data_IF_058990552245
#
_entry.id   IF_058990552245
#
_cell.length_a   1.000
_cell.length_b   1.000
_cell.length_c   1.000
_cell.angle_alpha   90.00
_cell.angle_beta   90.00
_cell.angle_gamma   90.00
#
_symmetry.space_group_name_H-M   'P 1'
#
loop_
_entity.id
_entity.type
_entity.pdbx_description
1 polymer ?
#
# COMPACT_ATOMS: atom_id res chain seq x y z
N UNK A 1 -15.11 5.12 18.87
CA UNK A 1 -14.29 3.59 19.42
C UNK A 1 -13.25 4.00 18.34
N UNK A 2 -12.59 3.07 19.55
CA UNK A 2 -11.03 2.68 19.19
C UNK A 2 -11.19 1.64 18.48
N UNK A 3 -10.71 1.53 16.82
CA UNK A 3 -10.62 0.52 15.99
C UNK A 3 -9.98 -0.74 16.26
N UNK A 4 -10.59 -1.73 15.73
CA UNK A 4 -10.23 -3.28 16.60
C UNK A 4 -8.60 -3.70 15.80
N UNK A 5 -8.38 -3.02 15.09
CA UNK A 5 -6.92 -3.21 14.47
C UNK A 5 -6.23 -2.25 15.33
N UNK A 6 -6.51 -1.25 15.78
CA UNK A 6 -5.39 -0.03 16.73
C UNK A 6 -5.70 -0.68 18.46
N UNK A 7 -6.66 -1.61 18.59
CA UNK A 7 -6.85 -2.36 19.90
C UNK A 7 -5.80 -3.48 19.90
N UNK A 8 -5.68 -4.29 18.90
CA UNK A 8 -4.98 -5.56 18.21
C UNK A 8 -3.05 -5.14 18.73
N UNK A 9 -3.07 -4.52 18.18
CA UNK A 9 -1.28 -3.79 17.85
C UNK A 9 -1.20 -2.99 18.93
N UNK A 10 -2.14 -2.69 19.41
CA UNK A 10 -1.22 -2.04 21.16
C UNK A 10 -1.48 -2.84 22.36
N UNK A 11 -1.64 -4.35 22.35
CA UNK A 11 -1.40 -5.18 22.61
C UNK A 11 -0.16 -6.22 22.49
N UNK A 12 0.50 -5.97 21.04
CA UNK A 12 1.79 -6.30 21.13
C UNK A 12 2.92 -5.14 21.57
N UNK A 13 4.09 -5.39 22.02
CA UNK A 13 5.01 -4.73 22.48
C UNK A 13 6.35 -4.50 21.50
N UNK A 14 6.49 -4.71 20.38
CA UNK A 14 7.52 -4.67 19.36
C UNK A 14 7.94 -3.11 19.09
N UNK A 15 9.13 -2.56 19.35
CA UNK A 15 9.59 -1.07 18.66
C UNK A 15 9.29 -1.56 17.19
N UNK A 16 8.99 -2.47 16.52
CA UNK A 16 9.36 -2.52 15.31
C UNK A 16 8.12 -2.46 14.54
N UNK A 17 7.10 -2.29 15.45
CA UNK A 17 5.73 -2.00 14.57
C UNK A 17 5.24 -0.55 14.76
N UNK A 18 4.50 -0.08 13.54
CA UNK A 18 4.41 1.17 12.74
C UNK A 18 4.60 1.70 11.81
N UNK A 19 5.26 1.39 11.01
CA UNK A 19 5.32 1.06 9.59
C UNK A 19 5.51 0.14 8.55
N UNK A 20 5.03 0.07 7.16
CA UNK A 20 4.57 -0.73 6.10
C UNK A 20 5.22 -1.69 6.42
N UNK A 21 6.50 -2.11 7.11
CA UNK A 21 7.58 -3.12 7.55
C UNK A 21 8.62 -2.61 8.49
N UNK A 22 8.67 -3.82 9.37
CA UNK A 22 9.77 -3.85 10.22
C UNK A 22 11.47 -4.04 9.96
N UNK A 23 12.28 -3.23 10.22
CA UNK A 23 13.25 -3.46 10.18
C UNK A 23 14.28 -4.07 10.88
N UNK A 24 14.93 -4.70 10.45
CA UNK A 24 15.78 -5.63 11.17
C UNK A 24 17.34 -5.56 10.86
N UNK A 25 18.00 -4.77 11.17
CA UNK A 25 19.51 -4.50 10.11
C UNK A 25 19.16 -3.78 8.79
N UNK A 26 19.74 -4.59 7.34
CA UNK A 26 19.29 -4.02 6.60
C UNK A 26 18.15 -4.70 5.52
N UNK A 27 17.31 -5.86 6.19
CA UNK A 27 16.16 -6.27 6.17
C UNK A 27 15.10 -5.91 6.68
N UNK A 28 14.03 -5.53 5.93
CA UNK A 28 12.81 -5.47 6.00
C UNK A 28 11.32 -6.71 5.54
N UNK A 29 10.66 -6.49 6.38
CA UNK A 29 10.00 -7.58 6.41
C UNK A 29 8.28 -7.08 6.79
N UNK A 30 7.61 -7.18 5.55
CA UNK A 30 6.28 -6.55 5.58
C UNK A 30 5.56 -7.97 4.95
N UNK A 31 4.32 -7.60 5.32
CA UNK A 31 3.02 -8.85 5.55
C UNK A 31 1.85 -8.77 5.30
N UNK A 32 1.02 -9.06 3.99
CA UNK A 32 -0.39 -8.96 4.12
C UNK A 32 -1.03 -9.68 4.39
N UNK A 33 -2.20 -9.63 4.08
CA UNK A 33 -3.47 -10.76 4.06
C UNK A 33 -4.44 -10.20 2.50
N UNK A 34 -4.74 -10.94 1.81
CA UNK A 34 -5.49 -10.57 0.48
C UNK A 34 -6.62 -11.84 0.75
N UNK A 35 -7.82 -11.64 1.13
CA UNK A 35 -8.74 -12.58 1.72
C UNK A 35 -10.24 -12.42 0.47
N UNK A 36 -10.76 -13.04 0.24
CA UNK A 36 -11.74 -13.04 -0.69
C UNK A 36 -13.06 -12.28 0.53
N UNK A 37 -13.95 -11.90 -0.45
CA UNK A 37 -15.37 -10.97 0.08
C UNK A 37 -14.21 -10.09 1.35
N UNK A 38 -13.40 -9.79 1.57
CA UNK A 38 -13.02 -8.13 2.10
C UNK A 38 -11.95 -7.68 0.68
N UNK A 39 -11.27 -7.88 0.30
CA UNK A 39 -10.62 -7.44 -0.52
C UNK A 39 -10.67 -7.92 -2.42
N UNK A 40 -11.61 -8.84 -2.53
CA UNK A 40 -11.99 -9.63 -3.95
C UNK A 40 -13.01 -10.34 -3.72
N UNK A 41 -13.59 -10.37 -5.03
CA UNK A 41 -15.14 -11.54 -4.92
C UNK A 41 -14.27 -12.58 -6.41
N UNK A 42 -14.52 -13.55 -6.26
CA UNK A 42 -14.33 -14.61 -7.51
C UNK A 42 -14.61 -14.37 -8.41
N UNK A 43 -15.61 -13.69 -8.30
CA UNK A 43 -16.92 -13.27 -9.28
C UNK A 43 -16.38 -11.62 -10.11
N UNK A 44 -15.62 -11.24 -9.50
CA UNK A 44 -15.02 -9.97 -10.18
C UNK A 44 -13.63 -10.29 -10.50
N UNK A 45 -12.74 -11.27 -9.99
CA UNK A 45 -11.45 -11.13 -10.24
C UNK A 45 -11.40 -13.20 -10.68
N UNK A 46 -10.26 -13.21 -12.34
CA UNK A 46 -10.20 -14.72 -12.57
C UNK A 46 -9.06 -15.13 -11.18
N UNK A 47 -7.99 -15.75 -11.25
CA UNK A 47 -7.36 -16.48 -10.66
C UNK A 47 -5.83 -15.76 -10.90
N UNK A 48 -5.65 -15.54 -12.01
CA UNK A 48 -4.80 -14.67 -12.75
C UNK A 48 -4.53 -13.51 -11.78
N UNK A 49 -5.73 -12.79 -11.81
CA UNK A 49 -5.97 -11.75 -11.58
C UNK A 49 -5.68 -11.24 -9.81
N UNK A 50 -6.38 -12.43 -9.32
CA UNK A 50 -6.07 -12.37 -7.92
C UNK A 50 -4.38 -13.00 -7.61
N UNK A 51 -4.13 -13.53 -8.03
CA UNK A 51 -2.28 -13.99 -8.11
C UNK A 51 -1.91 -12.55 -8.11
N UNK A 52 -1.88 -11.79 -9.15
CA UNK A 52 -1.22 -10.46 -9.53
C UNK A 52 -1.36 -9.48 -8.36
N UNK A 53 -2.51 -9.26 -8.21
CA UNK A 53 -2.72 -8.26 -7.47
C UNK A 53 -2.07 -8.46 -5.52
N UNK A 54 -2.56 -10.05 -5.82
CA UNK A 54 -2.01 -10.01 -3.60
C UNK A 54 -0.18 -10.20 -3.99
N UNK A 55 0.21 -10.42 -4.89
CA UNK A 55 1.49 -9.72 -4.79
C UNK A 55 1.93 -8.53 -4.88
N UNK A 56 1.11 -7.91 -5.60
CA UNK A 56 1.32 -6.29 -6.23
C UNK A 56 1.07 -5.76 -4.66
N UNK A 57 0.03 -6.00 -4.13
CA UNK A 57 -0.64 -5.04 -2.73
C UNK A 57 0.49 -5.31 -1.62
N UNK A 58 1.38 -6.79 -1.50
CA UNK A 58 2.63 -7.04 -0.37
C UNK A 58 3.80 -6.03 -1.07
N UNK A 59 4.00 -6.36 -2.49
CA UNK A 59 5.19 -5.65 -2.90
C UNK A 59 5.20 -4.12 -2.88
N UNK A 60 3.92 -3.14 -2.76
CA UNK A 60 3.70 -1.95 -1.79
C UNK A 60 4.28 -1.57 -1.07
N UNK A 61 4.05 -2.33 0.17
CA UNK A 61 5.08 -2.06 1.31
C UNK A 61 6.79 -2.12 1.02
N UNK A 62 7.11 -2.76 0.50
CA UNK A 62 8.68 -2.91 -0.20
C UNK A 62 9.21 -1.56 -0.33
N UNK A 63 8.01 -1.37 -1.71
CA UNK A 63 8.11 0.15 -2.27
C UNK A 63 7.82 1.54 -1.25
N UNK A 64 7.30 1.29 -0.48
CA UNK A 64 6.90 2.76 0.83
C UNK A 64 8.17 2.12 1.34
N UNK A 65 8.70 1.22 1.71
CA UNK A 65 10.12 0.84 2.81
C UNK A 65 11.16 1.36 1.73
N UNK A 66 11.08 1.70 0.72
CA UNK A 66 12.08 1.98 0.00
C UNK A 66 13.38 0.97 -0.24
N UNK A 67 11.98 -0.39 -0.30
CA UNK A 67 13.48 -1.89 -0.27
C UNK A 67 12.83 -2.48 -1.27
N UNK A 68 14.44 -3.34 -1.40
CA UNK A 68 14.31 -4.08 -2.81
C UNK A 68 13.69 -5.55 -2.35
N UNK A 69 12.43 -6.34 -3.13
CA UNK A 69 11.82 -7.30 -2.73
C UNK A 69 13.02 -8.87 -2.96
N UNK A 70 13.23 -9.69 -2.16
CA UNK A 70 14.10 -10.56 -2.46
C UNK A 70 13.59 -11.85 -2.73
N UNK A 71 12.74 -11.93 -0.79
CA UNK A 71 12.24 -13.63 -1.33
C UNK A 71 10.79 -12.83 -0.48
N UNK A 72 10.01 -13.84 -1.33
CA UNK A 72 8.66 -13.91 -0.63
C UNK A 72 8.13 -15.42 -0.02
N UNK A 73 7.27 -15.97 1.27
CA UNK A 73 6.92 -16.73 1.50
C UNK A 73 5.21 -16.80 1.74
N UNK A 74 4.12 -17.65 1.09
CA UNK A 74 3.62 -17.46 0.64
C UNK A 74 2.01 -18.37 1.43
N UNK A 75 1.42 -18.27 1.74
CA UNK A 75 0.56 -18.54 2.76
C UNK A 75 -0.84 -19.08 2.30
N UNK A 76 -1.67 -20.21 1.89
CA UNK A 76 -2.96 -20.42 1.08
C UNK A 76 -4.03 -21.08 1.61
N UNK A 77 -5.01 -20.72 1.90
CA UNK A 77 -5.97 -21.51 2.18
C UNK A 77 -6.80 -21.27 1.04
N UNK A 78 -7.03 -22.72 0.84
CA UNK A 78 -8.18 -23.23 -0.73
C UNK A 78 -9.06 -23.42 -0.18
N UNK A 79 -10.64 -22.63 -1.15
CA UNK A 79 -11.64 -23.53 -1.01
C UNK A 79 -11.70 -24.59 -1.38
N UNK A 80 -12.78 -25.36 -1.46
CA UNK A 80 -12.82 -26.95 -1.82
C UNK A 80 -13.22 -27.36 -3.58
N UNK A 81 -13.61 -26.37 -3.55
CA UNK A 81 -14.35 -25.73 -5.21
C UNK A 81 -13.33 -25.41 -6.30
N UNK A 82 -12.29 -24.77 -5.75
CA UNK A 82 -10.87 -24.38 -6.51
C UNK A 82 -10.36 -25.24 -7.10
N UNK A 83 -10.62 -25.03 -8.65
CA UNK A 83 -10.37 -26.43 -9.53
C UNK A 83 -8.35 -25.86 -9.68
N UNK A 84 -8.07 -27.49 -10.38
CA UNK A 84 -6.45 -27.47 -9.98
C UNK A 84 -6.20 -26.55 -11.33
N UNK A 85 -6.86 -26.57 -12.36
CA UNK A 85 -6.82 -25.76 -13.40
C UNK A 85 -6.80 -23.57 -12.48
N UNK A 86 -7.67 -23.58 -12.01
CA UNK A 86 -7.43 -21.93 -11.30
C UNK A 86 -6.60 -21.94 -10.02
N UNK A 87 -5.75 -23.30 -9.86
CA UNK A 87 -4.91 -23.36 -8.54
C UNK A 87 -3.38 -23.06 -9.85
N UNK A 88 -3.37 -23.92 -10.71
CA UNK A 88 -2.24 -23.23 -11.64
C UNK A 88 -1.85 -22.12 -11.92
N UNK A 89 -3.30 -21.05 -12.41
CA UNK A 89 -3.52 -20.09 -13.48
C UNK A 89 -2.99 -18.81 -11.74
N UNK A 90 -3.16 -19.25 -10.83
CA UNK A 90 -3.03 -18.83 -9.61
C UNK A 90 -1.64 -18.69 -9.22
N UNK A 91 -1.13 -19.20 -9.20
CA UNK A 91 -0.10 -19.82 -8.80
C UNK A 91 1.21 -19.20 -9.77
N UNK A 92 1.04 -19.30 -10.76
CA UNK A 92 1.52 -18.76 -12.38
C UNK A 92 1.53 -17.43 -11.93
N UNK A 93 0.68 -16.86 -11.67
CA UNK A 93 0.59 -15.40 -11.67
C UNK A 93 0.92 -14.62 -10.69
N UNK A 94 0.90 -15.71 -9.17
CA UNK A 94 1.94 -15.14 -8.08
C UNK A 94 3.61 -15.61 -8.43
N UNK A 95 3.58 -16.27 -9.03
CA UNK A 95 5.71 -16.31 -9.81
C UNK A 95 6.12 -15.23 -10.99
N UNK A 96 5.11 -15.41 -11.85
CA UNK A 96 5.61 -14.44 -12.74
C UNK A 96 5.37 -12.89 -12.39
N UNK A 97 4.65 -12.27 -11.08
CA UNK A 97 4.59 -11.04 -10.29
C UNK A 97 6.00 -10.99 -9.76
N UNK A 98 5.96 -12.07 -8.75
CA UNK A 98 7.30 -11.94 -7.88
C UNK A 98 8.68 -11.93 -9.30
N UNK A 99 8.87 -12.77 -10.15
CA UNK A 99 10.05 -13.06 -10.83
C UNK A 99 9.97 -11.05 -11.36
N UNK A 100 9.16 -10.62 -12.24
CA UNK A 100 9.10 -9.03 -12.65
C UNK A 100 9.97 -7.74 -11.38
N UNK A 101 9.74 -8.60 -10.19
CA UNK A 101 10.03 -7.56 -9.44
C UNK A 101 11.69 -7.93 -8.45
N UNK A 102 12.06 -9.04 -9.05
CA UNK A 102 13.12 -9.99 -9.02
C UNK A 102 13.17 -10.35 -7.57
N UNK A 103 11.97 -11.01 -7.08
CA UNK A 103 11.27 -12.13 -6.11
C UNK A 103 11.17 -12.98 -5.83
N UNK A 104 12.44 -14.17 -5.33
CA UNK A 104 12.24 -15.43 -5.41
C UNK A 104 11.12 -16.33 -3.95
N UNK A 105 9.66 -16.69 -4.56
CA UNK A 105 8.79 -17.69 -3.83
C UNK A 105 9.31 -18.71 -3.10
N UNK A 106 9.73 -18.81 -1.82
CA UNK A 106 11.10 -19.73 -1.27
C UNK A 106 10.32 -20.53 -0.66
N UNK A 107 8.74 -20.40 -0.44
CA UNK A 107 8.08 -21.53 0.42
C UNK A 107 6.60 -20.95 1.04
N UNK A 108 6.23 -21.54 2.21
CA UNK A 108 5.03 -21.47 2.65
C UNK A 108 4.32 -22.30 3.57
N UNK A 109 3.02 -22.04 3.27
CA UNK A 109 1.68 -23.14 3.75
C UNK A 109 0.77 -23.06 2.91
N UNK A 110 -0.10 -24.24 2.65
CA UNK A 110 -1.25 -24.68 2.19
C UNK A 110 -2.07 -25.49 2.96
N UNK A 111 -3.39 -24.43 3.18
CA UNK A 111 -4.28 -25.12 4.01
C UNK A 111 -5.48 -24.82 3.59
N UNK A 112 -6.74 -26.14 3.55
CA UNK A 112 -8.31 -26.23 2.84
C UNK A 112 -9.11 -25.25 3.91
N UNK A 113 -9.66 -24.17 3.10
CA UNK A 113 -10.37 -22.94 3.72
C UNK A 113 -12.17 -23.47 3.02
N UNK A 114 -12.83 -22.62 3.37
CA UNK A 114 -14.17 -22.17 3.05
C UNK A 114 -13.96 -21.12 1.87
N UNK A 115 -13.10 -20.28 2.00
CA UNK A 115 -12.68 -19.32 1.20
C UNK A 115 -11.36 -19.20 0.71
N UNK A 116 -10.88 -18.37 -0.20
CA UNK A 116 -9.63 -18.03 -1.06
C UNK A 116 -9.16 -17.22 -0.05
N UNK A 117 -7.91 -17.03 0.75
CA UNK A 117 -7.23 -16.81 1.27
C UNK A 117 -5.51 -16.20 1.25
N UNK A 118 -5.36 -15.40 1.16
CA UNK A 118 -3.52 -15.69 0.45
C UNK A 118 -3.48 -14.68 2.01
N UNK A 119 -2.05 -14.99 1.84
CA UNK A 119 -0.99 -14.19 3.23
C UNK A 119 0.57 -14.50 2.78
N UNK A 120 0.89 -13.04 2.31
CA UNK A 120 2.22 -13.18 1.89
C UNK A 120 3.48 -12.23 2.48
N UNK A 121 4.17 -12.78 2.80
CA UNK A 121 5.40 -12.17 3.66
C UNK A 121 6.73 -11.80 2.87
N UNK A 122 7.06 -10.72 2.84
CA UNK A 122 8.22 -10.41 2.01
C UNK A 122 9.23 -10.27 2.67
N UNK A 123 10.26 -10.35 2.44
CA UNK A 123 11.97 -10.56 2.45
C UNK A 123 12.16 -9.71 1.77
N UNK A 124 12.58 -8.16 2.17
CA UNK A 124 13.75 -7.03 1.28
C UNK A 124 14.59 -6.70 1.78
N UNK A 125 15.74 -5.71 1.25
CA UNK A 125 16.58 -4.96 1.73
C UNK A 125 16.62 -3.74 1.55
N UNK A 126 16.37 -2.79 2.29
CA UNK A 126 16.89 -1.56 2.32
C UNK A 126 18.29 -1.14 2.86
N UNK A 127 18.93 -0.08 2.48
CA UNK A 127 20.25 0.40 3.28
C UNK A 127 19.71 1.72 3.76
N UNK A 128 18.87 2.48 3.38
CA UNK A 128 17.59 4.01 3.21
C UNK A 128 16.51 3.74 3.41
N UNK A 129 15.78 2.74 4.82
CA UNK A 129 14.24 2.51 4.48
C UNK A 129 13.68 4.04 4.50
N UNK A 130 12.89 4.27 4.16
CA UNK A 130 11.45 5.01 4.43
C UNK A 130 10.33 4.94 5.39
N UNK A 131 10.87 5.24 6.37
CA UNK A 131 10.10 5.39 7.54
C UNK A 131 8.95 6.38 7.51
N UNK A 132 7.64 5.95 8.57
CA UNK A 132 6.60 7.08 8.42
C UNK A 132 6.51 7.96 9.57
N UNK A 133 7.89 7.71 10.11
CA UNK A 133 8.66 8.95 11.37
C UNK A 133 9.32 9.73 10.83
N UNK A 134 9.25 11.05 11.51
CA UNK A 134 10.83 11.80 11.62
C UNK A 134 9.93 13.18 10.41
N UNK A 135 8.64 13.58 10.31
CA UNK A 135 8.77 14.56 9.98
C UNK A 135 8.70 15.69 10.80
N UNK A 136 8.31 17.13 10.38
CA UNK A 136 8.80 18.51 11.15
C UNK A 136 7.98 19.33 10.82
N UNK A 137 7.49 20.65 11.20
CA UNK A 137 6.65 21.57 11.00
C UNK A 137 7.15 22.05 9.98
N UNK A 138 6.22 22.61 9.36
CA UNK A 138 6.85 23.39 7.69
C UNK A 138 7.26 22.40 6.61
N UNK A 139 7.13 20.87 6.85
CA UNK A 139 7.50 20.13 5.78
C UNK A 139 6.66 20.18 4.83
N UNK A 140 6.24 19.74 3.75
CA UNK A 140 4.93 19.35 2.84
C UNK A 140 4.83 17.74 2.35
N UNK A 141 3.56 17.88 2.65
CA UNK A 141 3.19 16.45 2.42
C UNK A 141 2.25 16.46 0.90
N UNK A 142 3.18 15.39 0.07
CA UNK A 142 2.33 15.01 -0.89
C UNK A 142 1.68 13.44 -1.27
N UNK A 143 1.11 13.11 -2.73
CA UNK A 143 1.07 12.08 -3.05
C UNK A 143 1.42 11.91 -4.28
N UNK A 144 2.04 10.94 -5.08
CA UNK A 144 2.16 10.65 -6.25
C UNK A 144 0.61 10.07 -6.89
N UNK A 145 0.47 10.10 -8.28
CA UNK A 145 -0.44 9.63 -9.29
C UNK A 145 -1.84 10.31 -9.11
N UNK A 146 -2.61 9.35 -9.25
CA UNK A 146 -4.45 9.87 -9.49
C UNK A 146 -4.64 9.05 -8.36
N UNK A 147 -5.55 9.77 -7.51
CA UNK A 147 -6.52 9.00 -6.54
C UNK A 147 -7.73 8.83 -6.87
N UNK A 148 -8.79 7.81 -6.52
CA UNK A 148 -10.26 7.82 -6.87
C UNK A 148 -10.50 6.79 -7.84
N UNK A 149 -10.12 6.43 -8.30
CA UNK A 149 -9.90 5.01 -9.64
C UNK A 149 -10.38 4.12 -8.56
N UNK A 150 -9.66 3.63 -8.07
CA UNK A 150 -9.62 2.17 -6.81
C UNK A 150 -11.16 2.22 -6.46
N UNK A 151 -11.54 2.78 -6.30
CA UNK A 151 -13.22 3.25 -5.33
C UNK A 151 -14.20 3.22 -6.88
N UNK A 152 -13.96 3.84 -7.52
CA UNK A 152 -14.72 4.38 -8.87
C UNK A 152 -15.18 2.98 -9.02
N UNK A 153 -13.90 2.03 -9.90
CA UNK A 153 -13.77 0.80 -10.36
C UNK A 153 -14.41 -0.45 -9.38
N UNK A 154 -14.03 -0.17 -7.93
CA UNK A 154 -14.67 -1.43 -7.02
C UNK A 154 -16.57 -1.19 -7.04
N UNK A 155 -16.94 0.44 -7.15
CA UNK A 155 -18.35 0.83 -7.53
C UNK A 155 -18.82 -0.08 -8.58
N UNK A 156 -18.15 0.28 -9.43
CA UNK A 156 -18.49 -0.49 -10.80
C UNK A 156 -18.80 -2.17 -11.01
N UNK A 157 -17.44 -2.91 -10.36
CA UNK A 157 -17.93 -4.35 -10.01
C UNK A 157 -19.32 -4.57 -9.38
N UNK A 158 -19.68 -3.94 -8.45
CA UNK A 158 -20.47 -4.25 -6.98
C UNK A 158 -22.16 -3.76 -8.08
N UNK A 159 -22.32 -2.92 -8.97
CA UNK A 159 -22.74 -2.66 -9.92
C UNK A 159 -23.18 -3.69 -11.68
N UNK A 160 -22.26 -4.81 -10.96
CA UNK A 160 -22.07 -5.81 -11.69
C UNK A 160 -21.58 -5.65 -13.34
N UNK A 161 -20.71 -4.50 -13.36
CA UNK A 161 -20.13 -4.40 -14.09
C UNK A 161 -18.72 -4.95 -14.54
N UNK A 162 -18.29 -5.07 -15.68
CA UNK A 162 -16.83 -5.84 -15.92
C UNK A 162 -15.64 -4.68 -15.83
N UNK A 163 -14.47 -4.53 -15.75
CA UNK A 163 -13.89 -3.43 -15.75
C UNK A 163 -13.03 -4.11 -16.85
N UNK A 164 -11.82 -3.66 -17.39
CA UNK A 164 -11.17 -3.96 -18.17
C UNK A 164 -9.81 -4.62 -17.81
N UNK A 165 -8.57 -5.55 -18.28
CA UNK A 165 -7.97 -6.44 -17.44
C UNK A 165 -6.68 -5.67 -17.41
N UNK A 166 -6.16 -4.46 -17.48
CA UNK A 166 -5.47 -3.53 -17.07
C UNK A 166 -6.65 -2.45 -15.61
N UNK A 167 -7.02 -2.65 -15.28
CA UNK A 167 -7.67 -1.78 -14.63
C UNK A 167 -7.05 -1.80 -13.20
N UNK A 168 -6.95 -0.63 -12.68
CA UNK A 168 -5.79 0.10 -11.40
C UNK A 168 -6.78 -1.07 -10.78
N UNK A 169 -8.09 -1.44 -10.09
CA UNK A 169 -8.26 -2.29 -9.24
C UNK A 169 -7.83 -3.95 -9.39
N UNK A 170 -7.84 -4.51 -10.61
CA UNK A 170 -6.77 -5.68 -10.31
C UNK A 170 -4.83 -5.21 -10.58
N UNK A 171 -3.98 -4.13 -11.10
CA UNK A 171 -3.56 -3.87 -11.09
C UNK A 171 -2.55 -2.58 -10.76
N UNK A 172 -2.14 -2.38 -9.52
CA UNK A 172 -2.00 -0.82 -9.10
C UNK A 172 -0.78 -0.34 -9.35
N UNK A 173 -0.44 0.59 -9.53
CA UNK A 173 0.59 0.82 -10.15
C UNK A 173 1.60 1.56 -8.75
N UNK A 174 2.89 0.61 -9.01
CA UNK A 174 3.53 0.65 -7.82
C UNK A 174 5.19 1.86 -8.22
N UNK A 175 5.19 2.49 -7.17
CA UNK A 175 6.31 3.90 -7.78
C UNK A 175 7.87 3.42 -7.06
N UNK A 176 8.22 2.46 -7.64
CA UNK A 176 9.47 1.75 -6.78
C UNK A 176 10.82 2.98 -7.35
N UNK A 177 10.79 2.86 -8.60
CA UNK A 177 11.62 3.84 -9.16
C UNK A 177 12.07 5.17 -8.47
N UNK A 178 10.61 5.60 -8.54
CA UNK A 178 10.69 7.42 -8.14
C UNK A 178 10.69 7.06 -6.71
N UNK A 179 10.26 6.52 -5.87
CA UNK A 179 10.91 6.53 -4.56
C UNK A 179 12.31 5.81 -4.42
N UNK A 180 13.15 5.44 -4.81
CA UNK A 180 14.10 4.47 -4.69
C UNK A 180 14.83 6.47 -5.37
N UNK A 181 14.73 7.07 -5.97
CA UNK A 181 15.55 8.31 -6.73
C UNK A 181 15.29 9.35 -6.02
N UNK A 182 14.06 9.32 -5.45
CA UNK A 182 13.45 10.45 -4.72
C UNK A 182 13.81 10.19 -3.18
N UNK A 183 14.08 9.08 -2.82
CA UNK A 183 14.37 8.75 -1.36
C UNK A 183 15.85 9.90 -0.41
N UNK A 184 16.65 10.28 -0.97
CA UNK A 184 17.20 11.14 -0.58
C UNK A 184 16.68 12.79 -0.48
N UNK A 185 15.89 12.75 -0.52
CA UNK A 185 14.76 13.99 -0.48
C UNK A 185 13.51 13.91 0.62
N UNK A 186 13.79 12.85 0.79
CA UNK A 186 11.97 12.50 1.46
C UNK A 186 12.48 12.32 3.03
N UNK A 187 11.69 12.28 3.71
CA UNK A 187 11.82 12.71 5.39
C UNK A 187 10.76 11.38 5.80
N UNK A 188 9.57 11.22 5.21
CA UNK A 188 8.92 9.89 5.88
C UNK A 188 8.08 9.92 4.19
N UNK A 189 7.52 8.55 4.36
CA UNK A 189 6.62 8.32 3.56
C UNK A 189 5.78 6.83 3.84
N UNK A 190 4.80 6.23 3.33
CA UNK A 190 4.16 5.16 3.29
C UNK A 190 3.29 5.07 2.09
N UNK A 191 2.62 4.31 1.94
CA UNK A 191 1.52 3.36 0.62
C UNK A 191 0.35 4.20 1.25
N UNK A 192 -0.58 4.09 0.30
CA UNK A 192 -2.30 4.72 0.25
C UNK A 192 -3.08 3.61 0.27
N UNK A 193 -3.49 2.85 1.26
CA UNK A 193 -3.60 1.83 1.11
C UNK A 193 -5.83 1.92 1.81
N UNK A 194 -5.61 2.71 3.06
CA UNK A 194 -6.71 2.94 3.58
C UNK A 194 -7.29 4.45 3.09
N UNK A 195 -6.75 4.71 2.30
CA UNK A 195 -7.02 6.40 1.39
C UNK A 195 -6.44 7.34 2.05
N UNK A 196 -6.16 8.20 1.06
CA UNK A 196 -5.36 9.34 1.68
C UNK A 196 -5.95 10.14 2.75
N UNK A 197 -6.44 10.31 3.26
CA UNK A 197 -7.16 10.80 4.35
C UNK A 197 -6.77 10.11 5.56
N UNK A 198 -7.35 8.72 5.81
CA UNK A 198 -6.77 7.82 6.69
C UNK A 198 -5.10 7.69 6.79
N UNK A 199 -4.12 7.55 6.10
CA UNK A 199 -3.23 7.27 6.11
C UNK A 199 -2.17 8.39 6.55
N UNK A 200 -2.83 9.62 5.99
CA UNK A 200 -2.34 10.88 6.36
C UNK A 200 -2.08 11.10 7.88
N UNK A 201 -3.51 10.77 8.14
CA UNK A 201 -3.53 10.77 9.92
C UNK A 201 -2.83 9.73 10.74
N UNK A 202 -2.72 8.94 10.08
CA UNK A 202 -1.45 7.77 10.81
C UNK A 202 -0.45 8.27 10.43
N UNK A 203 -0.06 8.69 9.49
CA UNK A 203 1.38 9.34 9.54
C UNK A 203 1.42 10.90 10.95
N UNK A 204 0.40 11.76 10.72
CA UNK A 204 0.24 12.53 11.52
C UNK A 204 0.37 12.83 13.09
N UNK A 205 -0.12 11.22 13.28
CA UNK A 205 -0.61 10.90 14.66
C UNK A 205 0.61 10.19 15.74
N UNK A 206 1.27 9.32 14.58
CA UNK A 206 2.86 8.59 14.70
C UNK A 206 3.67 9.65 14.97
N UNK A 207 3.67 11.07 14.40
CA UNK A 207 4.68 12.20 14.65
C UNK A 207 4.26 13.05 15.49
N UNK A 208 3.27 12.82 16.10
CA UNK A 208 2.08 13.96 16.81
C UNK A 208 2.41 15.17 16.37
N UNK A 209 1.92 15.68 15.02
CA UNK A 209 1.88 17.01 14.08
C UNK A 209 0.58 17.34 13.59
N UNK A 210 0.12 18.16 13.09
CA UNK A 210 -0.78 18.23 12.78
C UNK A 210 -0.91 18.73 11.24
N UNK A 211 -1.73 19.76 10.01
CA UNK A 211 -1.59 20.18 8.78
C UNK A 211 -2.32 21.08 8.75
N UNK A 212 -2.09 21.77 8.18
CA UNK A 212 -2.27 22.85 7.18
C UNK A 212 -3.05 22.29 5.42
N UNK A 213 -4.22 22.36 4.96
CA UNK A 213 -4.45 21.97 3.88
C UNK A 213 -4.23 23.41 3.11
N UNK A 214 -3.64 23.03 1.86
CA UNK A 214 -3.26 24.05 0.80
C UNK A 214 -4.00 23.85 -0.43
N UNK A 215 -4.16 22.19 -0.82
CA UNK A 215 -5.27 22.31 -1.82
C UNK A 215 -6.38 21.47 -0.97
N UNK A 216 -7.30 21.27 -1.88
CA UNK A 216 -8.84 20.85 -0.93
C UNK A 216 -8.69 19.29 -1.85
N UNK A 217 -9.03 18.40 -1.47
CA UNK A 217 -9.25 17.03 -2.03
C UNK A 217 -10.75 16.76 -1.76
N UNK A 218 -11.23 16.48 -2.40
CA UNK A 218 -12.86 16.04 -2.28
C UNK A 218 -12.74 14.65 -1.34
N UNK A 219 -13.54 14.12 -0.98
CA UNK A 219 -13.89 12.92 0.23
C UNK A 219 -13.41 11.64 -0.70
N UNK A 220 -14.95 12.12 -1.86
CA UNK A 220 -14.23 10.36 -2.37
C UNK A 220 -12.85 10.22 -3.29
N UNK A 221 -12.39 10.99 -3.53
CA UNK A 221 -10.87 11.04 -4.26
C UNK A 221 -9.47 10.03 -2.42
N UNK A 222 -10.67 11.52 -1.07
CA UNK A 222 -9.80 11.39 -0.31
C UNK A 222 -9.86 10.19 0.89
N UNK A 223 -10.65 9.61 0.06
CA UNK A 223 -11.47 7.98 1.02
C UNK A 223 -11.23 6.81 0.01
N UNK A 224 -10.81 7.00 -0.75
CA UNK A 224 -10.45 5.53 -1.43
C UNK A 224 -9.37 4.73 -1.29
N UNK A 225 -9.39 4.11 -0.86
CA UNK A 225 -8.84 3.22 -0.55
C UNK A 225 -7.69 2.23 -1.54
N UNK A 226 -7.19 1.23 -1.35
CA UNK A 226 -6.46 0.24 -2.36
C UNK A 226 -5.86 1.15 -3.75
N UNK A 227 -5.49 2.40 -3.12
CA UNK A 227 -4.41 2.66 -4.37
C UNK A 227 -3.16 2.75 -4.73
N UNK A 228 -2.43 1.86 -3.73
CA UNK A 228 -1.26 2.07 -3.57
C UNK A 228 0.12 2.78 -4.18
N UNK A 229 -0.51 4.13 -4.23
CA UNK A 229 0.22 5.20 -4.32
C UNK A 229 1.27 5.77 -3.31
N UNK A 230 2.03 6.45 -3.47
CA UNK A 230 2.29 6.86 -2.41
C UNK A 230 2.52 8.50 -1.92
N UNK A 231 2.17 8.54 -0.21
CA UNK A 231 1.89 9.65 0.23
C UNK A 231 3.55 9.54 1.17
N UNK A 232 4.10 11.06 0.64
CA UNK A 232 5.38 11.22 1.09
C UNK A 232 5.48 12.68 1.70
N UNK A 233 6.40 13.26 2.37
CA UNK A 233 6.85 13.76 3.51
C UNK A 233 8.52 14.48 3.32
N UNK A 234 8.29 16.10 2.67
CA UNK A 234 10.06 16.28 2.62
C UNK A 234 9.91 17.72 2.68
N UNK A 235 11.47 18.60 2.78
CA UNK A 235 11.47 19.63 3.15
C UNK A 235 10.82 20.44 2.25
N UNK A 236 10.40 21.83 2.46
CA UNK A 236 9.74 22.78 1.67
C UNK A 236 11.74 23.37 0.45
N UNK A 237 12.36 22.90 0.93
CA UNK A 237 13.74 23.34 0.31
C UNK A 237 13.38 22.66 -1.11
N UNK A 238 13.01 21.04 -1.42
CA UNK A 238 13.05 20.07 -2.19
C UNK A 238 12.03 20.54 -3.32
N UNK A 239 11.02 20.90 -3.00
CA UNK A 239 10.21 20.93 -3.88
C UNK A 239 10.14 21.03 -5.37
N UNK A 240 11.03 22.12 -6.26
CA UNK A 240 11.56 22.23 -7.44
C UNK A 240 11.98 20.53 -8.18
N UNK A 241 13.09 19.97 -6.85
CA UNK A 241 13.83 19.20 -7.23
C UNK A 241 13.27 17.83 -7.38
N UNK A 242 12.34 17.62 -6.16
CA UNK A 242 11.14 16.35 -6.46
C UNK A 242 9.70 16.92 -7.60
N UNK A 243 9.99 18.12 -8.19
CA UNK A 243 9.11 18.22 -9.30
C UNK A 243 9.27 17.75 -10.50
N UNK A 244 11.03 17.87 -10.78
CA UNK A 244 11.63 17.95 -12.03
C UNK A 244 11.72 16.49 -11.76
N UNK A 245 12.20 15.96 -10.97
CA UNK A 245 12.22 14.28 -10.52
C UNK A 245 10.62 14.11 -11.08
N UNK A 246 9.80 14.34 -10.18
CA UNK A 246 8.60 13.46 -11.10
C UNK A 246 7.91 13.62 -12.05
N UNK A 247 8.26 15.22 -12.91
CA UNK A 247 7.93 15.28 -14.22
C UNK A 247 9.12 14.14 -15.33
N UNK A 248 10.35 13.98 -14.87
CA UNK A 248 11.18 13.26 -16.01
C UNK A 248 10.84 11.68 -15.39
N UNK A 249 10.15 11.32 -14.76
CA UNK A 249 9.61 9.88 -14.78
C UNK A 249 8.00 9.73 -15.35
N UNK A 250 7.60 10.87 -15.36
CA UNK A 250 6.00 10.94 -15.57
C UNK A 250 5.05 10.30 -14.27
N UNK A 251 5.84 10.66 -13.60
CA UNK A 251 4.69 10.49 -12.04
C UNK A 251 4.30 12.08 -11.74
N UNK A 252 2.82 12.08 -11.45
CA UNK A 252 1.69 12.89 -11.15
C UNK A 252 2.39 13.31 -9.68
N UNK A 253 2.60 14.89 -9.24
CA UNK A 253 2.97 14.84 -7.83
C UNK A 253 2.33 15.82 -7.18
N UNK A 254 1.68 15.57 -6.27
CA UNK A 254 0.46 16.12 -5.62
C UNK A 254 0.67 17.03 -4.46
N UNK A 255 0.69 18.38 -4.15
CA UNK A 255 1.32 18.91 -3.01
C UNK A 255 0.33 19.66 -2.28
N UNK A 256 -0.75 18.42 -1.27
CA UNK A 256 -1.64 19.13 -0.35
C UNK A 256 -1.64 19.72 0.91
N UNK A 257 -0.98 19.52 1.81
CA UNK A 257 -0.83 20.10 3.15
C UNK A 257 0.85 20.08 3.12
N UNK A 258 0.62 21.01 4.34
CA UNK A 258 2.16 21.31 5.15
C UNK A 258 2.25 20.72 6.48
N UNK A 259 2.89 20.54 6.87
CA UNK A 259 2.81 19.84 8.41
C UNK A 259 2.66 21.07 9.85
N UNK A 260 1.85 20.69 10.70
CA UNK A 260 2.15 22.05 11.69
C UNK A 260 1.92 21.34 13.24
N UNK A 261 1.89 22.34 14.36
CA UNK A 261 2.47 21.45 15.26
C UNK A 261 0.46 21.90 15.66
N UNK A 262 -0.63 21.98 15.32
CA UNK A 262 -2.13 22.13 15.34
C UNK A 262 -2.03 20.28 15.56
N UNK A 263 -3.39 20.21 15.38
CA UNK A 263 -4.73 19.01 15.73
C UNK A 263 -5.00 18.29 15.06
N UNK A 264 -5.15 19.07 13.37
CA UNK A 264 -6.00 19.09 12.63
C UNK A 264 -5.72 17.73 11.91
N UNK A 265 -7.02 17.34 11.57
CA UNK A 265 -7.33 15.73 10.83
C UNK A 265 -8.07 15.71 9.76
N UNK A 266 -8.12 14.80 8.86
CA UNK A 266 -8.98 14.70 7.87
C UNK A 266 -10.16 13.55 8.63
N UNK A 267 -11.32 13.91 7.88
CA UNK A 267 -12.55 13.08 8.56
C UNK A 267 -12.25 11.71 7.81
N UNK A 268 -12.02 10.29 8.54
CA UNK A 268 -11.42 9.45 8.11
C UNK A 268 -12.58 8.13 9.14
N UNK A 269 -12.87 7.09 8.25
CA UNK A 269 -14.30 6.27 9.05
C UNK A 269 -12.73 4.62 8.52
N UNK A 270 -12.39 4.04 9.54
CA UNK A 270 -12.30 2.76 9.21
C UNK A 270 -12.99 1.68 8.10
N UNK A 271 -12.41 1.48 6.86
CA UNK A 271 -12.88 0.82 5.95
C UNK A 271 -12.97 -1.48 6.45
N UNK A 272 -12.19 -1.44 7.27
CA UNK A 272 -12.19 -3.12 7.49
C UNK A 272 -13.13 -3.44 8.19
N UNK A 273 -13.36 -2.42 9.51
CA UNK A 273 -14.44 -3.19 10.84
C UNK A 273 -15.74 -2.31 10.34
N UNK A 274 -16.25 -2.01 9.26
CA UNK A 274 -17.39 -1.38 9.32
C UNK A 274 -18.68 -2.48 9.09
#
# INVERSE_FOLDING_TARGET
MTDNESFLIRQLHSKQIGDDGAVIGQTVYSMDAFCEDTHFRRAWMTPTQIGRKAMLVNLSDAVAMNAVPRYALVTVALPRDFSREAILELTHALEETAEEWGCEIIGGDTVGGEKLHLSITLISESKAPLMRTGIRSGDLIAYTGRLGESKRELMQLEAGQSLPDDARFFQPTLRAEFIREARPLLRAGMDISDGLYCDTNKMLDLNKTGMNILENINTETGSSGEEYEMLIVFDREHVETLKKLALSMDVPLNIFASVTQNTDRFPCESHHFG
#
